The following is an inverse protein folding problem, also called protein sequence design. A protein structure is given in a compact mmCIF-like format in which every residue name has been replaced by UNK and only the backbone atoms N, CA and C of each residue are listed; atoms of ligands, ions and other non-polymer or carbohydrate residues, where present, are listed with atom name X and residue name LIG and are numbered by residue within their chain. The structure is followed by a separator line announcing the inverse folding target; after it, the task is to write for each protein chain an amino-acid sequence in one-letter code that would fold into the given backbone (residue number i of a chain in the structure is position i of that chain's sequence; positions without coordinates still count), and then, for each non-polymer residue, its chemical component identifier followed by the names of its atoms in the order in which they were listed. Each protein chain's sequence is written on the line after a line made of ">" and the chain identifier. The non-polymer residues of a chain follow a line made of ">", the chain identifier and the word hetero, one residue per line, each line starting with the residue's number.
data_IF_284979798228
#
_entry.id   IF_284979798228
#
_cell.length_a   1.000
_cell.length_b   1.000
_cell.length_c   1.000
_cell.angle_alpha   90.00
_cell.angle_beta   90.00
_cell.angle_gamma   90.00
#
_symmetry.space_group_name_H-M   'P 1'
#
loop_
_entity.id
_entity.type
_entity.pdbx_description
1 polymer ?
#
# COMPACT_ATOMS: atom_id res chain seq x y z
N UNK A 1 -3.84 2.03 -26.65
CA UNK A 1 -4.07 0.82 -26.80
C UNK A 1 -2.79 -0.19 -26.66
N UNK A 2 -2.12 -1.04 -25.78
CA UNK A 2 -0.99 -2.32 -26.02
C UNK A 2 -1.57 -3.24 -27.16
N UNK A 3 -0.62 -3.53 -28.26
CA UNK A 3 -0.68 -4.15 -29.47
C UNK A 3 -0.59 -5.94 -28.83
N UNK A 4 -0.36 -5.95 -27.25
CA UNK A 4 -0.87 -7.37 -26.49
C UNK A 4 -2.56 -7.74 -26.62
N UNK A 5 -2.85 -6.48 -25.54
CA UNK A 5 -4.34 -6.35 -25.33
C UNK A 5 -5.44 -6.40 -26.68
N UNK A 6 -4.76 -5.84 -27.61
CA UNK A 6 -5.37 -6.02 -28.61
C UNK A 6 -5.65 -6.88 -29.56
N UNK A 7 -4.76 -7.68 -29.15
CA UNK A 7 -4.55 -9.25 -30.24
C UNK A 7 -5.88 -9.65 -29.05
N UNK A 8 -5.27 -10.14 -28.12
CA UNK A 8 -6.03 -11.19 -27.10
C UNK A 8 -7.66 -10.46 -27.03
N UNK A 9 -8.24 -9.36 -27.14
CA UNK A 9 -9.68 -8.82 -27.19
C UNK A 9 -9.93 -9.39 -28.59
N UNK A 10 -9.02 -9.70 -29.72
CA UNK A 10 -9.77 -9.69 -31.02
C UNK A 10 -9.84 -11.54 -31.06
N UNK A 11 -8.94 -12.04 -30.13
CA UNK A 11 -9.15 -14.13 -30.22
C UNK A 11 -10.42 -14.14 -28.95
N UNK A 12 -10.30 -13.05 -27.98
CA UNK A 12 -12.11 -13.04 -27.18
C UNK A 12 -12.82 -13.32 -28.22
N UNK A 13 -13.01 -12.34 -28.57
CA UNK A 13 -14.09 -11.98 -29.47
C UNK A 13 -14.53 -12.87 -30.48
N UNK A 14 -13.41 -13.56 -31.40
CA UNK A 14 -13.34 -14.68 -32.09
C UNK A 14 -13.90 -16.06 -31.61
N UNK A 15 -13.56 -16.83 -30.56
CA UNK A 15 -13.76 -17.37 -29.53
C UNK A 15 -15.05 -17.69 -29.26
N UNK A 16 -15.53 -16.52 -28.70
CA UNK A 16 -16.83 -16.09 -28.45
C UNK A 16 -18.18 -16.27 -29.27
N UNK A 17 -17.76 -16.17 -30.42
CA UNK A 17 -18.47 -15.95 -31.28
C UNK A 17 -18.49 -17.52 -32.32
N UNK A 18 -17.28 -18.17 -31.88
CA UNK A 18 -17.32 -19.82 -32.41
C UNK A 18 -17.67 -20.96 -31.13
N UNK A 19 -18.30 -20.13 -30.14
CA UNK A 19 -18.66 -21.32 -29.16
C UNK A 19 -17.29 -21.97 -28.72
N UNK A 20 -15.93 -21.40 -29.06
CA UNK A 20 -14.51 -22.10 -28.79
C UNK A 20 -14.73 -21.82 -26.90
N UNK A 21 -15.15 -22.58 -25.86
CA UNK A 21 -15.22 -22.60 -24.59
C UNK A 21 -13.84 -22.58 -23.81
N UNK A 22 -13.37 -23.53 -24.35
CA UNK A 22 -11.64 -23.33 -24.48
C UNK A 22 -10.73 -22.65 -24.49
N UNK A 23 -10.82 -21.99 -25.75
CA UNK A 23 -9.88 -20.98 -26.06
C UNK A 23 -9.98 -19.60 -25.59
N UNK A 24 -11.63 -19.45 -25.29
CA UNK A 24 -12.09 -18.24 -25.01
C UNK A 24 -11.92 -18.32 -23.38
N UNK A 25 -11.81 -19.28 -22.50
CA UNK A 25 -11.66 -19.49 -21.24
C UNK A 25 -9.97 -19.10 -20.81
N UNK A 26 -9.22 -19.68 -21.31
CA UNK A 26 -7.64 -19.28 -21.57
C UNK A 26 -7.16 -17.87 -22.14
N UNK A 27 -8.06 -17.45 -23.08
CA UNK A 27 -8.04 -16.24 -23.35
C UNK A 27 -8.17 -14.69 -22.80
N UNK A 28 -9.67 -15.63 -21.62
CA UNK A 28 -9.60 -14.51 -20.30
C UNK A 28 -8.80 -14.49 -19.73
N UNK A 29 -8.52 -15.79 -18.82
CA UNK A 29 -7.70 -15.96 -17.89
C UNK A 29 -6.15 -15.22 -18.53
N UNK A 30 -5.79 -15.06 -19.69
CA UNK A 30 -4.51 -14.24 -19.96
C UNK A 30 -4.94 -12.30 -20.27
N UNK A 31 -5.87 -12.48 -20.36
CA UNK A 31 -6.80 -10.70 -20.04
C UNK A 31 -6.69 -10.01 -18.95
N UNK A 32 -6.86 -11.58 -17.92
CA UNK A 32 -7.12 -11.34 -16.74
C UNK A 32 -5.64 -11.14 -16.06
N UNK A 33 -5.20 -11.67 -16.24
CA UNK A 33 -3.47 -11.71 -15.15
C UNK A 33 -3.09 -10.35 -15.61
N UNK A 34 -3.20 -9.88 -17.42
CA UNK A 34 -2.40 -8.71 -17.69
C UNK A 34 -3.07 -7.57 -17.72
N UNK A 35 -4.67 -7.30 -16.89
CA UNK A 35 -5.09 -6.18 -16.53
C UNK A 35 -5.12 -6.38 -15.11
N UNK A 36 -4.67 -7.36 -14.77
CA UNK A 36 -4.36 -7.42 -12.92
C UNK A 36 -3.30 -6.93 -12.90
N UNK A 37 -1.83 -7.56 -13.69
CA UNK A 37 -0.46 -6.38 -13.77
C UNK A 37 -0.63 -4.81 -14.08
N UNK A 38 -1.56 -4.53 -14.35
CA UNK A 38 -1.49 -3.00 -14.73
C UNK A 38 -2.80 -2.36 -13.65
N UNK A 39 -2.89 -3.33 -12.38
CA UNK A 39 -3.59 -3.09 -11.67
C UNK A 39 -5.26 -2.37 -12.22
N UNK A 40 -5.72 -2.81 -13.26
CA UNK A 40 -6.98 -2.75 -13.37
C UNK A 40 -7.94 -3.82 -13.06
N UNK A 41 -8.12 -4.01 -11.86
CA UNK A 41 -9.07 -4.81 -10.86
C UNK A 41 -10.35 -5.12 -11.45
N UNK A 42 -10.90 -3.91 -11.81
CA UNK A 42 -12.24 -4.26 -12.47
C UNK A 42 -12.63 -4.91 -13.48
N UNK A 43 -11.30 -4.75 -14.61
CA UNK A 43 -11.55 -5.31 -16.09
C UNK A 43 -11.04 -7.00 -16.01
N UNK A 44 -10.16 -7.02 -14.70
CA UNK A 44 -9.61 -8.11 -14.36
C UNK A 44 -10.25 -8.68 -14.22
N UNK A 45 -11.00 -8.37 -13.01
CA UNK A 45 -12.80 -9.26 -12.54
C UNK A 45 -13.35 -9.33 -13.49
N UNK A 46 -13.64 -8.78 -14.51
CA UNK A 46 -15.00 -9.05 -15.48
C UNK A 46 -14.30 -10.33 -16.69
N UNK A 47 -12.81 -10.40 -17.11
CA UNK A 47 -12.66 -11.20 -17.62
C UNK A 47 -12.84 -12.40 -17.03
N UNK A 48 -11.95 -12.86 -15.42
CA UNK A 48 -11.83 -13.93 -14.49
C UNK A 48 -13.08 -14.78 -14.26
N UNK A 49 -14.28 -14.01 -14.60
CA UNK A 49 -15.70 -14.07 -14.47
C UNK A 49 -16.12 -14.80 -15.88
N UNK A 50 -15.39 -13.89 -16.67
CA UNK A 50 -16.17 -15.10 -17.58
C UNK A 50 -15.42 -16.18 -18.46
N UNK A 51 -13.78 -16.22 -17.68
CA UNK A 51 -13.42 -17.47 -17.45
C UNK A 51 -14.34 -18.87 -17.11
N UNK A 52 -14.78 -18.38 -15.50
CA UNK A 52 -15.42 -18.67 -15.08
C UNK A 52 -16.93 -19.44 -15.41
N UNK A 53 -17.18 -18.80 -16.33
CA UNK A 53 -18.47 -19.27 -17.36
C UNK A 53 -18.64 -20.18 -18.19
N UNK A 54 -17.13 -19.70 -18.54
CA UNK A 54 -16.74 -20.76 -20.04
C UNK A 54 -16.27 -22.03 -19.48
N UNK A 55 -15.78 -21.96 -18.01
CA UNK A 55 -15.31 -23.67 -17.52
C UNK A 55 -16.73 -24.32 -17.35
N UNK A 56 -17.66 -23.30 -16.44
CA UNK A 56 -18.81 -23.82 -16.20
C UNK A 56 -19.36 -24.92 -17.36
N UNK A 57 -19.88 -23.90 -18.75
CA UNK A 57 -19.76 -24.85 -19.94
C UNK A 57 -19.22 -26.18 -20.22
N UNK A 58 -18.01 -26.33 -19.97
CA UNK A 58 -17.29 -27.32 -20.41
C UNK A 58 -17.66 -28.52 -19.05
N UNK A 59 -18.10 -28.16 -18.20
CA UNK A 59 -18.10 -29.01 -17.16
C UNK A 59 -16.71 -29.67 -16.31
N UNK A 60 -15.72 -28.26 -16.08
CA UNK A 60 -14.52 -28.18 -15.74
C UNK A 60 -14.49 -27.76 -14.60
N UNK A 61 -14.94 -28.26 -13.29
CA UNK A 61 -15.45 -27.76 -11.90
C UNK A 61 -14.17 -27.03 -11.34
N UNK A 62 -12.58 -27.52 -11.09
CA UNK A 62 -11.18 -27.62 -10.89
C UNK A 62 -10.98 -26.29 -11.84
N UNK A 63 -10.88 -26.20 -13.14
CA UNK A 63 -10.64 -25.04 -13.36
C UNK A 63 -11.77 -23.49 -13.27
N UNK A 64 -13.19 -23.95 -13.49
CA UNK A 64 -13.85 -22.84 -12.81
C UNK A 64 -13.55 -22.43 -11.32
N UNK A 65 -13.29 -23.49 -10.38
CA UNK A 65 -12.34 -23.18 -9.32
C UNK A 65 -11.03 -22.13 -8.78
N UNK A 66 -10.20 -22.87 -9.91
CA UNK A 66 -9.02 -21.93 -10.08
C UNK A 66 -9.39 -20.25 -10.89
N UNK A 67 -10.44 -19.78 -11.57
CA UNK A 67 -11.38 -18.66 -12.41
C UNK A 67 -11.53 -18.10 -10.71
N UNK A 68 -12.46 -18.98 -10.25
CA UNK A 68 -13.30 -18.37 -8.69
C UNK A 68 -11.64 -17.65 -7.94
N UNK A 69 -10.83 -18.26 -7.71
CA UNK A 69 -10.09 -18.11 -6.50
C UNK A 69 -9.32 -16.54 -7.34
N UNK A 70 -9.06 -16.39 -8.82
CA UNK A 70 -8.91 -15.06 -9.36
C UNK A 70 -9.71 -13.95 -9.15
N UNK A 71 -11.26 -14.48 -9.54
CA UNK A 71 -12.18 -13.45 -9.20
C UNK A 71 -12.08 -12.52 -7.51
N UNK A 72 -11.83 -13.80 -6.69
CA UNK A 72 -11.49 -13.48 -5.32
C UNK A 72 -10.99 -12.70 -4.67
N UNK A 73 -9.13 -12.73 -5.80
CA UNK A 73 -8.10 -11.69 -5.49
C UNK A 73 -8.59 -10.84 -6.02
N UNK A 74 -9.67 -10.38 -6.98
CA UNK A 74 -9.62 -9.06 -7.65
C UNK A 74 -10.70 -8.55 -6.50
N UNK A 75 -11.67 -9.00 -5.95
CA UNK A 75 -12.65 -8.55 -5.06
C UNK A 75 -12.06 -8.58 -4.39
N UNK A 76 -10.57 -8.99 -3.38
CA UNK A 76 -9.97 -8.59 -2.16
C UNK A 76 -8.94 -6.99 -2.71
N UNK A 77 -8.84 -7.21 -4.05
CA UNK A 77 -7.99 -6.06 -4.15
C UNK A 77 -8.96 -4.64 -4.10
N UNK A 78 -10.48 -4.67 -4.55
CA UNK A 78 -11.10 -3.58 -4.60
C UNK A 78 -11.98 -3.58 -3.30
N UNK A 79 -11.33 -4.20 -2.07
CA UNK A 79 -12.22 -3.78 -0.41
C UNK A 79 -13.18 -4.93 -0.63
N UNK A 80 -13.95 -5.71 -1.50
CA UNK A 80 -15.29 -6.31 -1.55
C UNK A 80 -14.72 -7.55 -1.07
N UNK A 81 -14.82 -7.92 0.26
CA UNK A 81 -13.94 -8.54 1.37
C UNK A 81 -14.78 -9.96 1.13
N UNK A 82 -16.21 -9.83 1.51
CA UNK A 82 -17.27 -10.74 1.47
C UNK A 82 -17.51 -11.68 0.45
N UNK A 83 -17.45 -11.04 -0.98
CA UNK A 83 -17.60 -11.52 -2.00
C UNK A 83 -16.40 -12.41 -2.24
N UNK A 84 -14.73 -11.78 -2.02
CA UNK A 84 -13.71 -12.54 -2.09
C UNK A 84 -13.77 -14.08 -1.42
N UNK A 85 -14.52 -13.63 -0.18
CA UNK A 85 -14.53 -15.28 0.62
C UNK A 85 -15.22 -16.15 -0.14
N UNK A 86 -16.38 -15.56 -0.18
CA UNK A 86 -17.36 -16.39 -0.93
C UNK A 86 -16.55 -17.66 -1.96
N UNK A 87 -15.77 -16.54 -2.58
CA UNK A 87 -15.25 -17.27 -4.33
C UNK A 87 -13.66 -18.06 -4.01
N UNK A 88 -13.11 -17.58 -2.91
CA UNK A 88 -11.92 -18.71 -2.11
C UNK A 88 -12.65 -19.82 -1.43
N UNK A 89 -13.81 -19.66 -1.51
CA UNK A 89 -14.56 -20.66 -0.44
C UNK A 89 -14.79 -21.74 -1.70
N UNK A 90 -15.48 -21.40 -2.55
CA UNK A 90 -16.40 -22.50 -4.15
C UNK A 90 -14.38 -22.88 -4.40
N UNK A 91 -13.59 -21.89 -4.71
CA UNK A 91 -12.50 -22.68 -5.05
C UNK A 91 -11.84 -23.64 -3.94
N UNK A 92 -11.91 -23.93 -2.94
CA UNK A 92 -11.52 -24.63 -1.91
C UNK A 92 -12.62 -26.16 -1.74
N UNK A 93 -13.92 -25.77 -2.42
CA UNK A 93 -15.05 -26.56 -2.30
C UNK A 93 -14.25 -27.45 -3.61
N UNK A 94 -14.34 -27.08 -4.87
CA UNK A 94 -13.62 -27.86 -5.74
C UNK A 94 -12.69 -28.55 -5.61
N UNK A 95 -10.95 -27.99 -4.95
CA UNK A 95 -9.87 -28.53 -4.53
C UNK A 95 -10.46 -29.83 -3.70
N UNK A 96 -11.68 -29.85 -2.56
CA UNK A 96 -11.59 -30.88 -1.75
C UNK A 96 -12.17 -31.99 -3.05
N UNK A 97 -13.21 -31.32 -3.81
CA UNK A 97 -13.95 -32.52 -4.23
C UNK A 97 -13.15 -33.39 -5.26
N UNK A 98 -12.17 -33.06 -5.82
CA UNK A 98 -10.93 -33.26 -6.56
C UNK A 98 -10.06 -33.67 -5.98
N UNK A 99 -9.21 -33.95 -4.22
CA UNK A 99 -8.54 -34.43 -3.78
C UNK A 99 -7.13 -33.69 -4.16
N UNK A 100 -7.35 -32.69 -4.13
CA UNK A 100 -6.32 -31.77 -4.76
C UNK A 100 -5.50 -31.14 -3.39
N UNK A 101 -4.55 -31.73 -3.17
CA UNK A 101 -3.88 -31.27 -2.00
C UNK A 101 -3.43 -29.64 -2.34
N UNK A 102 -2.53 -29.59 -3.71
CA UNK A 102 -1.80 -28.31 -4.17
C UNK A 102 -3.26 -27.25 -3.85
N UNK A 103 -4.03 -27.59 -4.70
CA UNK A 103 -5.31 -26.36 -5.05
C UNK A 103 -5.56 -25.95 -3.35
N UNK A 104 -5.64 -27.12 -2.33
CA UNK A 104 -5.88 -26.43 -0.96
C UNK A 104 -4.93 -25.97 -0.43
N UNK A 105 -3.77 -26.09 -0.62
CA UNK A 105 -2.66 -25.25 0.11
C UNK A 105 -2.34 -23.72 -0.88
N UNK A 106 -3.12 -23.62 -2.06
CA UNK A 106 -3.02 -22.37 -2.31
C UNK A 106 -4.60 -21.90 -1.96
N UNK A 107 -5.85 -22.23 -1.78
CA UNK A 107 -6.93 -21.98 -1.16
C UNK A 107 -6.80 -21.27 0.33
N UNK A 108 -5.67 -22.29 1.18
CA UNK A 108 -5.31 -21.59 2.16
C UNK A 108 -5.00 -19.85 2.27
N UNK A 109 -3.47 -20.22 0.97
CA UNK A 109 -2.72 -18.75 1.42
C UNK A 109 -3.89 -17.96 0.82
N UNK A 110 -4.52 -18.45 -0.39
CA UNK A 110 -5.33 -16.79 -0.98
C UNK A 110 -6.71 -16.40 0.12
N UNK A 111 -6.97 -17.75 1.32
CA UNK A 111 -7.89 -16.83 2.39
C UNK A 111 -7.29 -16.15 3.55
N UNK A 112 -5.96 -16.78 3.88
CA UNK A 112 -4.95 -15.87 5.02
C UNK A 112 -4.77 -14.40 4.34
N UNK A 113 -4.51 -14.18 2.73
CA UNK A 113 -4.66 -13.05 2.21
C UNK A 113 -5.69 -11.78 2.48
N UNK A 114 -6.64 -12.60 1.83
CA UNK A 114 -7.67 -12.24 2.02
C UNK A 114 -8.46 -11.09 3.79
N UNK A 115 -7.81 -12.34 4.84
CA UNK A 115 -8.29 -12.01 6.00
C UNK A 115 -7.64 -10.93 6.38
N UNK A 116 -5.82 -10.90 6.27
CA UNK A 116 -5.02 -9.66 6.39
C UNK A 116 -5.16 -8.63 5.61
N UNK A 117 -5.61 -8.80 4.28
CA UNK A 117 -6.28 -7.50 3.61
C UNK A 117 -7.70 -6.83 4.60
N UNK A 118 -8.47 -7.39 4.74
CA UNK A 118 -9.68 -6.94 5.76
C UNK A 118 -8.93 -6.46 6.74
N UNK A 119 -8.42 -7.23 7.32
CA UNK A 119 -7.57 -6.82 8.82
C UNK A 119 -6.95 -5.41 8.73
N UNK A 120 -6.41 -5.29 7.65
CA UNK A 120 -5.46 -3.88 7.40
C UNK A 120 -7.08 -2.93 6.78
N UNK A 121 -8.09 -3.29 6.79
CA UNK A 121 -8.98 -2.20 6.26
C UNK A 121 -9.43 -2.25 7.68
N UNK A 122 -9.99 -2.86 8.62
CA UNK A 122 -10.53 -2.86 9.54
C UNK A 122 -9.47 -1.49 10.81
N UNK A 123 -8.57 -1.75 10.45
CA UNK A 123 -7.23 -0.95 11.27
C UNK A 123 -7.86 0.15 10.73
N UNK A 124 -7.51 0.36 9.87
CA UNK A 124 -7.69 2.09 9.27
C UNK A 124 -9.16 2.70 9.53
N UNK A 125 -10.47 2.07 10.38
CA UNK A 125 -11.46 2.45 10.45
C UNK A 125 -11.50 2.15 12.03
N UNK A 126 -10.37 2.29 12.38
CA UNK A 126 -10.28 1.91 14.27
C UNK A 126 -11.01 0.85 14.93
N UNK A 127 -11.48 -0.31 13.90
CA UNK A 127 -12.42 -1.48 14.58
C UNK A 127 -11.21 -2.21 15.08
N UNK A 128 -10.81 -2.26 16.03
CA UNK A 128 -9.43 -2.77 16.82
C UNK A 128 -9.87 -4.33 16.65
N UNK A 129 -10.95 -4.72 17.55
CA UNK A 129 -11.63 -6.15 17.90
C UNK A 129 -11.38 -6.75 16.04
N UNK A 130 -12.39 -6.09 15.66
CA UNK A 130 -12.37 -7.40 13.80
C UNK A 130 -11.29 -7.09 13.19
N UNK A 131 -10.19 -6.72 13.60
CA UNK A 131 -9.08 -6.42 12.98
C UNK A 131 -8.37 -7.69 13.63
N UNK A 132 -7.78 -7.96 14.66
CA UNK A 132 -7.69 -8.83 15.67
C UNK A 132 -7.83 -10.50 15.42
N UNK A 133 -9.42 -10.38 14.89
CA UNK A 133 -10.19 -11.69 15.01
C UNK A 133 -9.57 -12.20 13.68
N UNK A 134 -9.10 -11.12 12.16
CA UNK A 134 -9.01 -11.28 10.90
C UNK A 134 -7.58 -11.61 10.85
N UNK A 135 -6.65 -11.05 11.46
CA UNK A 135 -5.00 -11.44 11.56
C UNK A 135 -4.98 -12.58 12.63
N UNK A 136 -5.74 -13.39 13.95
CA UNK A 136 -5.69 -14.63 13.84
C UNK A 136 -6.11 -15.68 13.20
N UNK A 137 -7.07 -15.52 12.15
CA UNK A 137 -7.70 -16.51 11.13
C UNK A 137 -6.78 -16.30 9.81
N UNK A 138 -6.01 -15.20 9.69
CA UNK A 138 -5.14 -15.05 8.70
C UNK A 138 -3.53 -16.07 9.10
N UNK A 139 -3.16 -15.82 10.17
CA UNK A 139 -2.72 -17.05 11.05
C UNK A 139 -2.54 -17.66 11.19
N UNK A 140 -3.73 -18.70 11.11
CA UNK A 140 -3.85 -19.93 11.15
C UNK A 140 -4.06 -20.71 9.72
N UNK A 141 -4.84 -19.69 8.32
CA UNK A 141 -4.65 -20.15 7.13
C UNK A 141 -3.17 -19.93 6.59
N UNK A 142 -2.12 -18.91 6.92
CA UNK A 142 -1.20 -19.51 6.76
C UNK A 142 -0.16 -20.55 7.34
N UNK A 143 -0.67 -20.39 8.75
CA UNK A 143 -0.14 -21.89 8.82
C UNK A 143 -0.51 -23.66 8.79
N UNK A 144 -1.96 -23.84 8.17
CA UNK A 144 -2.14 -24.71 7.77
C UNK A 144 -1.78 -24.64 5.72
N UNK A 145 -1.72 -23.72 5.90
CA UNK A 145 -0.76 -23.81 4.29
C UNK A 145 0.48 -24.38 4.27
N UNK A 146 1.44 -23.69 5.09
CA UNK A 146 2.45 -24.58 5.42
C UNK A 146 2.79 -25.92 5.93
N UNK A 147 1.54 -26.69 7.09
CA UNK A 147 1.56 -27.66 7.10
C UNK A 147 1.30 -28.63 6.26
N UNK A 148 -0.07 -28.52 4.80
CA UNK A 148 0.19 -28.64 4.13
C UNK A 148 1.57 -28.78 2.80
N UNK A 149 2.09 -27.99 2.70
CA UNK A 149 3.67 -27.89 2.33
C UNK A 149 4.33 -29.24 2.61
N UNK A 150 4.40 -29.31 3.88
CA UNK A 150 4.99 -30.53 4.53
C UNK A 150 4.65 -31.97 3.89
N UNK A 151 3.20 -31.80 3.77
CA UNK A 151 2.81 -33.02 2.74
C UNK A 151 2.77 -33.43 1.44
N UNK A 152 3.13 -32.05 0.89
CA UNK A 152 3.52 -31.79 -0.54
C UNK A 152 5.43 -32.24 -0.93
N UNK A 153 6.00 -32.05 0.09
CA UNK A 153 7.46 -32.30 -0.07
C UNK A 153 7.60 -33.91 -0.33
N UNK A 154 7.19 -34.71 -0.71
CA UNK A 154 7.44 -35.72 -1.42
C UNK A 154 6.95 -35.96 -3.04
N UNK A 155 5.68 -35.08 -3.26
CA UNK A 155 5.28 -35.17 -4.46
C UNK A 155 5.28 -33.88 -5.22
N UNK A 156 6.07 -32.84 -4.99
CA UNK A 156 6.18 -31.68 -6.12
C UNK A 156 7.50 -31.28 -5.81
N UNK A 157 8.55 -30.53 -7.33
CA UNK A 157 9.31 -30.19 -7.37
C UNK A 157 9.69 -29.29 -6.41
N UNK A 158 11.31 -29.18 -6.20
CA UNK A 158 11.35 -28.35 -5.22
C UNK A 158 11.36 -26.50 -5.13
N UNK A 159 11.44 -26.60 -6.36
CA UNK A 159 11.44 -25.17 -6.72
C UNK A 159 9.34 -24.28 -6.42
N UNK A 160 9.11 -25.31 -6.82
CA UNK A 160 7.23 -24.99 -6.16
C UNK A 160 7.07 -25.05 -4.90
N UNK A 161 7.39 -26.37 -4.36
CA UNK A 161 7.48 -26.46 -2.54
C UNK A 161 8.26 -25.11 -2.33
N UNK A 162 8.99 -24.48 -2.71
CA UNK A 162 10.10 -23.36 -1.98
C UNK A 162 9.34 -21.83 -2.17
N UNK A 163 8.54 -22.05 -3.46
CA UNK A 163 7.63 -20.93 -3.98
C UNK A 163 6.42 -20.96 -2.94
N UNK A 164 5.70 -22.42 -2.57
CA UNK A 164 4.44 -22.12 -1.74
C UNK A 164 4.88 -21.79 -0.53
N UNK A 165 5.94 -22.45 -0.12
CA UNK A 165 6.43 -22.25 1.55
C UNK A 165 7.18 -20.61 1.87
N UNK A 166 7.55 -19.97 0.81
CA UNK A 166 8.19 -18.52 0.79
C UNK A 166 7.06 -18.04 1.11
N UNK A 167 6.03 -17.60 -0.31
CA UNK A 167 4.45 -16.83 0.07
C UNK A 167 4.02 -17.04 1.70
N UNK A 168 3.88 -18.30 1.85
CA UNK A 168 3.05 -18.49 3.20
C UNK A 168 4.24 -17.88 4.33
N UNK A 169 5.54 -17.83 4.09
CA UNK A 169 6.44 -17.50 5.39
C UNK A 169 6.17 -15.68 5.04
N UNK A 170 6.35 -15.59 3.96
CA UNK A 170 6.11 -13.77 4.01
C UNK A 170 4.77 -13.02 4.50
N UNK A 171 3.51 -14.01 4.11
CA UNK A 171 2.45 -13.54 4.61
C UNK A 171 2.10 -13.57 5.88
N UNK A 172 2.57 -14.83 6.63
CA UNK A 172 3.01 -15.05 8.20
C UNK A 172 3.31 -13.98 8.69
N UNK A 173 4.90 -13.32 8.30
CA UNK A 173 5.68 -12.00 8.96
C UNK A 173 4.60 -11.35 8.64
N UNK A 174 4.12 -10.43 7.42
CA UNK A 174 3.33 -9.55 7.62
C UNK A 174 2.18 -9.58 8.60
N UNK A 175 1.81 -10.41 8.95
CA UNK A 175 0.41 -10.69 9.73
C UNK A 175 1.19 -10.77 11.06
N UNK A 176 2.37 -11.47 11.60
CA UNK A 176 2.70 -10.77 12.96
C UNK A 176 3.08 -9.62 13.08
N UNK A 177 4.01 -8.90 11.86
CA UNK A 177 4.04 -7.68 11.89
C UNK A 177 2.80 -6.54 12.18
N UNK A 178 1.74 -6.99 11.23
CA UNK A 178 -0.10 -6.17 11.87
C UNK A 178 0.04 -6.52 13.00
N UNK A 179 0.15 -7.42 14.02
CA UNK A 179 0.37 -7.85 15.47
C UNK A 179 1.04 -7.60 16.23
N UNK A 180 1.76 -6.55 16.21
CA UNK A 180 2.87 -5.95 16.64
C UNK A 180 3.94 -6.71 17.11
N UNK A 181 3.99 -8.24 16.63
CA UNK A 181 5.26 -9.38 17.29
C UNK A 181 6.30 -9.15 16.06
N UNK A 182 6.99 -8.15 16.48
CA UNK A 182 8.39 -7.81 15.53
C UNK A 182 9.22 -9.17 15.16
N UNK A 183 9.75 -10.08 16.04
CA UNK A 183 10.52 -11.06 16.25
C UNK A 183 10.18 -11.99 15.44
N UNK A 184 8.91 -12.67 15.23
CA UNK A 184 8.33 -13.80 14.81
C UNK A 184 8.14 -13.42 13.40
N UNK A 185 7.71 -12.04 13.10
CA UNK A 185 8.03 -11.15 11.59
C UNK A 185 8.89 -11.65 11.04
N UNK A 186 10.12 -11.02 11.68
CA UNK A 186 11.49 -10.70 10.92
C UNK A 186 11.95 -12.09 10.59
N UNK A 187 11.94 -12.90 12.14
CA UNK A 187 12.00 -14.52 11.32
C UNK A 187 11.32 -14.79 10.09
N UNK A 188 10.58 -14.98 9.90
CA UNK A 188 9.68 -15.46 8.89
C UNK A 188 9.74 -14.67 7.48
N UNK A 189 9.88 -13.38 7.92
CA UNK A 189 10.43 -12.65 6.20
C UNK A 189 11.75 -13.23 5.92
N UNK A 190 12.41 -13.32 7.29
CA UNK A 190 13.56 -13.52 6.56
C UNK A 190 13.70 -15.08 6.28
N UNK A 191 13.21 -15.86 6.70
CA UNK A 191 12.74 -17.26 5.91
C UNK A 191 12.33 -17.29 4.10
N UNK A 192 11.62 -16.54 4.36
CA UNK A 192 10.88 -16.21 2.98
C UNK A 192 12.10 -15.46 1.53
N UNK A 193 12.93 -14.54 2.38
CA UNK A 193 13.57 -14.35 1.60
C UNK A 193 14.85 -15.21 1.46
N UNK A 194 15.05 -16.67 2.12
CA UNK A 194 16.09 -17.37 2.00
C UNK A 194 15.48 -18.42 1.11
N UNK A 195 14.22 -18.67 1.08
CA UNK A 195 13.98 -19.53 0.11
C UNK A 195 13.75 -19.24 -1.44
N UNK A 196 13.38 -17.92 -1.25
CA UNK A 196 13.00 -17.08 -2.68
C UNK A 196 14.30 -17.36 -3.14
N UNK A 197 15.68 -17.00 -2.38
CA UNK A 197 16.90 -16.91 -3.36
C UNK A 197 17.06 -18.13 -3.77
N UNK A 198 17.14 -19.46 -2.74
CA UNK A 198 17.63 -20.56 -3.34
C UNK A 198 16.74 -21.19 -4.28
N UNK A 199 15.80 -20.80 -4.68
CA UNK A 199 14.84 -21.17 -5.94
C UNK A 199 14.49 -20.24 -6.85
N UNK A 200 15.85 -19.26 -7.18
CA UNK A 200 16.16 -18.13 -8.19
C UNK A 200 14.30 -17.63 -8.59
N UNK A 201 13.50 -17.44 -7.41
CA UNK A 201 12.23 -16.57 -7.47
C UNK A 201 12.23 -15.43 -7.65
N UNK A 202 12.69 -14.34 -8.47
CA UNK A 202 13.27 -12.93 -7.89
C UNK A 202 11.48 -12.12 -8.27
N UNK A 203 10.30 -12.76 -8.69
CA UNK A 203 9.55 -11.36 -8.13
C UNK A 203 8.85 -11.91 -7.28
N UNK A 204 9.37 -12.96 -6.34
CA UNK A 204 9.38 -12.85 -5.39
C UNK A 204 9.89 -12.87 -4.06
N UNK A 205 11.20 -12.56 -4.27
CA UNK A 205 12.38 -12.27 -3.86
C UNK A 205 12.35 -10.29 -3.99
N UNK A 206 11.82 -9.75 -4.73
CA UNK A 206 11.10 -8.44 -4.64
C UNK A 206 10.25 -8.27 -3.60
N UNK A 207 9.55 -8.99 -3.45
CA UNK A 207 8.28 -8.58 -3.11
C UNK A 207 8.31 -8.83 -1.91
N UNK A 208 9.42 -9.85 -1.23
CA UNK A 208 10.04 -10.11 -0.24
C UNK A 208 10.98 -8.97 0.40
N UNK A 209 11.54 -8.23 -0.31
CA UNK A 209 12.59 -7.12 0.11
C UNK A 209 11.87 -5.96 0.22
N UNK A 210 11.09 -5.67 -0.37
CA UNK A 210 10.14 -4.62 -0.62
C UNK A 210 9.08 -4.68 0.96
N UNK A 211 8.20 -5.96 1.45
CA UNK A 211 7.81 -6.29 2.73
C UNK A 211 8.58 -6.02 3.35
N UNK A 212 9.71 -6.56 3.71
CA UNK A 212 10.41 -5.99 5.12
C UNK A 212 10.90 -4.99 4.76
N UNK A 213 11.44 -4.25 4.04
CA UNK A 213 11.85 -3.09 4.16
C UNK A 213 10.38 -1.91 4.62
N UNK A 214 9.30 -2.13 4.40
CA UNK A 214 7.90 -2.10 4.41
C UNK A 214 8.00 -2.02 6.54
N UNK A 215 8.50 -3.38 6.90
CA UNK A 215 8.22 -3.73 8.10
C UNK A 215 9.63 -3.26 9.11
N UNK A 216 10.77 -2.63 8.66
CA UNK A 216 12.00 -2.42 8.83
C UNK A 216 11.75 -0.86 9.10
N UNK A 217 11.62 -0.26 8.29
CA UNK A 217 11.07 1.37 8.27
C UNK A 217 10.11 1.51 9.29
N UNK A 218 9.09 0.68 10.04
CA UNK A 218 8.34 0.73 11.24
C UNK A 218 8.72 0.61 12.70
N UNK A 219 9.75 -0.29 12.59
CA UNK A 219 11.00 -0.47 13.79
C UNK A 219 11.73 0.36 13.56
N UNK A 220 12.70 0.74 13.29
CA UNK A 220 13.65 1.54 13.01
C UNK A 220 13.17 2.94 13.53
N UNK A 221 12.03 3.43 14.10
CA UNK A 221 11.55 4.13 14.75
C UNK A 221 11.17 4.44 16.26
N UNK A 222 11.63 3.16 16.67
CA UNK A 222 11.38 2.74 17.75
C UNK A 222 12.44 2.23 18.96
N UNK A 223 13.60 2.12 18.38
CA UNK A 223 14.99 1.51 18.95
C UNK A 223 16.03 2.43 18.96
N UNK A 224 16.70 2.66 20.10
CA UNK A 224 18.18 3.20 20.32
C UNK A 224 19.14 1.70 19.74
N UNK A 225 18.56 0.48 19.60
CA UNK A 225 19.30 -0.31 19.16
C UNK A 225 19.67 -0.40 17.69
N UNK A 226 20.36 0.12 16.96
CA UNK A 226 21.52 -0.24 16.02
C UNK A 226 21.15 -0.61 14.31
N UNK A 227 20.05 -1.23 14.73
CA UNK A 227 19.41 -1.68 13.40
C UNK A 227 18.58 -0.28 12.15
N UNK A 228 19.84 0.83 12.49
CA UNK A 228 19.24 1.73 11.36
C UNK A 228 19.64 1.64 10.39
N UNK A 229 19.33 1.98 8.98
CA UNK A 229 19.58 1.84 7.93
C UNK A 229 19.51 0.35 7.10
N UNK A 230 18.79 -0.57 7.39
CA UNK A 230 18.45 -1.80 7.13
C UNK A 230 17.61 -1.05 5.69
N UNK A 231 16.59 -0.44 6.36
CA UNK A 231 15.51 -0.38 5.31
C UNK A 231 16.08 0.20 3.99
N UNK A 232 17.07 0.85 3.90
CA UNK A 232 17.49 1.81 2.53
C UNK A 232 18.34 0.45 1.85
N UNK A 233 18.97 -0.45 2.38
CA UNK A 233 19.94 -1.51 2.23
C UNK A 233 18.71 -2.71 1.47
N UNK A 234 17.47 -2.73 2.19
CA UNK A 234 16.71 -3.58 1.37
C UNK A 234 16.29 -3.11 0.12
N UNK A 235 15.85 -1.97 0.45
CA UNK A 235 15.32 -0.88 -0.86
C UNK A 235 16.21 -1.27 -2.21
N UNK A 236 17.29 -0.90 -2.18
CA UNK A 236 18.58 -0.89 -2.55
C UNK A 236 18.55 -2.33 -3.52
N UNK A 237 18.39 -3.65 -2.51
CA UNK A 237 18.83 -4.68 -3.04
C UNK A 237 17.19 -5.24 -4.16
N UNK A 238 16.17 -4.53 -3.63
CA UNK A 238 14.41 -4.85 -4.56
C UNK A 238 15.05 -4.11 -5.94
N UNK A 239 15.38 -2.55 -5.70
CA UNK A 239 15.59 -2.22 -6.67
C UNK A 239 17.00 -3.36 -7.43
N UNK A 240 17.85 -3.64 -7.37
CA UNK A 240 18.84 -4.44 -8.01
C UNK A 240 17.45 -5.76 -8.55
N UNK A 241 16.98 -6.63 -7.92
CA UNK A 241 15.98 -7.51 -8.49
C UNK A 241 14.97 -6.88 -9.43
N UNK A 242 14.83 -5.85 -9.09
CA UNK A 242 13.42 -5.23 -9.99
C UNK A 242 13.97 -4.85 -11.07
N UNK A 243 15.21 -4.58 -11.14
CA UNK A 243 15.86 -4.03 -12.71
C UNK A 243 16.07 -5.40 -13.65
N UNK A 244 16.26 -6.58 -12.86
CA UNK A 244 16.00 -7.92 -13.81
C UNK A 244 14.75 -8.37 -14.34
N UNK A 245 13.71 -8.01 -13.93
CA UNK A 245 12.35 -8.25 -13.89
C UNK A 245 11.99 -7.72 -15.59
N UNK A 246 11.07 -8.69 -16.43
CA UNK A 246 10.25 -8.13 -17.10
C UNK A 246 9.84 -6.71 -17.05
N UNK A 247 9.20 -6.21 -16.20
CA UNK A 247 8.32 -5.24 -15.75
C UNK A 247 9.47 -4.57 -14.91
N UNK A 248 10.41 -4.39 -14.93
CA UNK A 248 11.37 -3.53 -14.40
C UNK A 248 11.24 -1.93 -14.29
N UNK A 249 10.42 -1.35 -15.12
CA UNK A 249 10.39 0.05 -15.06
C UNK A 249 8.84 0.15 -13.89
N UNK A 250 8.25 -0.60 -14.11
CA UNK A 250 6.87 -0.45 -12.83
C UNK A 250 7.44 -1.00 -11.50
N UNK A 251 8.06 -2.14 -11.21
CA UNK A 251 8.73 -2.46 -10.04
C UNK A 251 9.91 -1.62 -9.95
N UNK A 252 10.53 -1.34 -10.24
CA UNK A 252 11.50 0.18 -9.90
C UNK A 252 10.72 1.09 -9.61
N UNK A 253 10.03 1.27 -10.23
CA UNK A 253 9.09 2.85 -9.32
C UNK A 253 8.03 2.20 -8.07
N UNK A 254 7.94 1.52 -8.28
CA UNK A 254 7.00 0.97 -6.71
C UNK A 254 8.15 1.21 -5.83
N UNK A 255 9.37 0.54 -5.77
CA UNK A 255 10.35 0.70 -4.49
C UNK A 255 10.84 1.81 -4.75
N UNK A 256 11.22 2.82 -5.96
CA UNK A 256 11.44 4.04 -5.66
C UNK A 256 10.33 5.01 -4.80
N UNK A 257 9.02 4.87 -5.00
CA UNK A 257 8.27 5.20 -4.38
C UNK A 257 7.51 5.35 -2.84
N UNK A 258 8.56 3.80 -2.55
CA UNK A 258 8.56 3.41 -1.38
C UNK A 258 9.78 4.12 -0.52
N UNK A 259 10.59 3.88 -1.57
CA UNK A 259 12.52 4.69 -0.79
C UNK A 259 11.76 6.58 -0.55
N UNK A 260 10.97 7.43 -1.51
CA UNK A 260 10.71 8.57 -1.11
C UNK A 260 9.72 8.97 -0.08
N UNK A 261 8.83 7.33 0.35
CA UNK A 261 8.17 7.53 1.11
C UNK A 261 8.77 7.41 2.64
N UNK A 262 9.86 6.94 2.47
CA UNK A 262 10.64 6.72 3.74
C UNK A 262 11.55 7.88 3.91
N UNK A 263 12.16 8.18 2.95
CA UNK A 263 12.77 9.92 2.97
C UNK A 263 11.93 10.87 3.88
N UNK A 264 10.42 10.80 3.46
CA UNK A 264 9.80 11.94 3.51
C UNK A 264 9.45 11.71 5.13
N UNK A 265 9.67 10.33 5.87
CA UNK A 265 9.33 10.01 6.94
C UNK A 265 10.14 10.45 8.02
N UNK A 266 11.81 10.66 7.46
CA UNK A 266 12.68 11.08 8.30
C UNK A 266 13.11 12.50 7.88
N UNK A 267 12.41 13.58 7.23
CA UNK A 267 12.29 15.10 6.59
C UNK A 267 13.09 15.50 5.52
N UNK A 268 13.93 14.38 5.03
CA UNK A 268 14.55 14.44 4.00
C UNK A 268 14.19 14.55 2.39
N UNK A 269 13.53 15.59 2.68
CA UNK A 269 12.83 16.12 1.40
C UNK A 269 13.69 16.28 0.04
N UNK A 270 14.94 16.61 -0.01
CA UNK A 270 16.15 16.17 -0.85
C UNK A 270 16.16 14.95 -1.47
N UNK A 271 16.32 13.95 -0.46
CA UNK A 271 16.45 12.69 -1.13
C UNK A 271 15.32 12.37 -1.61
N UNK A 272 14.33 12.52 -0.76
CA UNK A 272 12.86 12.02 -1.83
C UNK A 272 12.87 12.50 -3.11
N UNK A 273 13.35 14.14 -3.08
CA UNK A 273 12.96 14.63 -4.75
C UNK A 273 13.42 14.11 -5.34
N UNK A 274 14.98 13.68 -5.22
CA UNK A 274 16.06 12.89 -6.21
C UNK A 274 15.38 11.56 -6.74
N UNK A 275 15.25 10.32 -5.53
CA UNK A 275 14.52 9.38 -5.79
C UNK A 275 13.20 9.45 -6.48
N UNK A 276 12.33 10.54 -6.50
CA UNK A 276 10.89 10.23 -7.52
C UNK A 276 11.31 11.12 -8.50
N UNK A 277 12.52 11.85 -8.75
CA UNK A 277 13.25 12.06 -10.03
C UNK A 277 13.46 11.46 -10.90
N UNK A 278 14.22 10.22 -10.21
CA UNK A 278 14.60 8.88 -11.12
C UNK A 278 13.49 8.30 -11.53
N UNK A 279 12.49 8.00 -10.05
CA UNK A 279 10.84 7.70 -10.93
C UNK A 279 10.38 8.25 -12.14
N UNK A 280 10.39 9.20 -11.71
CA UNK A 280 9.46 10.01 -13.18
C UNK A 280 9.83 9.62 -14.25
N UNK A 281 11.33 9.70 -14.53
CA UNK A 281 12.64 9.38 -16.16
C UNK A 281 12.25 7.93 -16.18
N UNK A 282 11.27 7.00 -15.18
CA UNK A 282 11.22 5.55 -15.82
C UNK A 282 9.97 5.12 -16.70
N UNK A 283 8.77 6.34 -16.43
CA UNK A 283 8.17 6.57 -17.33
C UNK A 283 7.20 5.41 -17.05
N UNK A 284 6.96 4.60 -15.83
CA UNK A 284 5.76 3.52 -15.64
C UNK A 284 4.40 3.48 -16.62
N UNK A 285 4.56 2.25 -16.83
CA UNK A 285 3.23 2.19 -17.67
C UNK A 285 1.96 2.22 -16.86
N UNK A 286 2.28 1.86 -15.37
CA UNK A 286 0.86 2.20 -14.39
C UNK A 286 0.40 3.70 -14.64
N UNK A 287 -0.56 4.13 -15.05
CA UNK A 287 -1.13 5.00 -15.27
C UNK A 287 -1.33 5.84 -13.61
N UNK A 288 -1.93 5.26 -12.74
CA UNK A 288 -1.89 5.47 -11.30
C UNK A 288 -0.66 6.06 -10.79
N UNK A 289 0.58 4.79 -10.71
CA UNK A 289 1.58 5.48 -10.20
C UNK A 289 2.64 6.80 -10.93
N UNK A 290 2.16 6.81 -12.22
CA UNK A 290 2.78 7.82 -13.25
C UNK A 290 2.15 8.84 -12.22
N UNK A 291 0.83 9.44 -12.49
CA UNK A 291 0.31 10.47 -11.75
C UNK A 291 0.56 10.73 -10.39
N UNK A 292 0.39 9.73 -9.45
CA UNK A 292 1.68 9.78 -8.32
C UNK A 292 2.79 10.54 -7.80
N UNK A 293 3.64 9.41 -9.23
CA UNK A 293 5.08 9.86 -9.08
C UNK A 293 5.06 11.64 -9.20
N UNK A 294 4.29 12.27 -10.14
CA UNK A 294 4.42 13.22 -11.11
C UNK A 294 3.66 14.44 -10.06
N UNK A 295 3.00 14.29 -9.24
CA UNK A 295 1.79 14.89 -8.53
C UNK A 295 3.20 15.22 -7.15
N UNK A 296 3.82 14.03 -5.87
CA UNK A 296 4.59 14.42 -5.07
C UNK A 296 5.67 15.12 -5.57
N UNK A 297 6.50 14.80 -6.94
CA UNK A 297 7.68 15.33 -7.29
C UNK A 297 7.46 17.09 -7.75
N UNK A 298 6.35 17.10 -7.68
CA UNK A 298 6.23 18.90 -8.41
C UNK A 298 5.93 19.18 -7.09
N UNK A 299 5.01 18.72 -5.93
CA UNK A 299 5.52 19.05 -4.62
C UNK A 299 6.73 19.25 -3.78
N UNK A 300 7.07 18.23 -4.06
CA UNK A 300 8.71 18.34 -3.41
C UNK A 300 9.85 18.88 -4.13
N UNK A 301 9.58 19.39 -5.68
CA UNK A 301 10.51 20.31 -6.33
C UNK A 301 9.99 21.51 -5.72
N UNK A 302 8.89 22.09 -5.45
CA UNK A 302 8.55 23.54 -4.69
C UNK A 302 9.19 23.70 -3.48
N UNK A 303 8.81 22.82 -2.21
CA UNK A 303 9.51 22.28 -1.39
C UNK A 303 10.74 22.94 -1.39
N UNK A 304 11.82 22.34 -1.97
CA UNK A 304 13.05 22.58 -1.84
C UNK A 304 13.41 23.35 -1.98
N UNK A 305 12.69 24.33 -2.99
CA UNK A 305 13.15 25.60 -3.47
C UNK A 305 13.23 26.46 -2.11
N UNK A 306 11.95 26.46 -1.76
CA UNK A 306 10.97 27.06 -0.30
C UNK A 306 12.40 26.94 0.86
N UNK A 307 12.84 25.61 0.73
CA UNK A 307 14.09 25.44 2.25
C UNK A 307 15.74 26.36 1.61
N UNK A 308 15.40 25.89 0.27
CA UNK A 308 16.43 26.81 -0.03
C UNK A 308 15.96 28.75 0.19
N UNK A 309 15.09 29.26 -0.29
CA UNK A 309 15.01 29.84 0.27
C UNK A 309 15.29 30.62 1.78
N UNK A 310 14.35 29.55 2.75
CA UNK A 310 14.66 29.87 4.08
C UNK A 310 15.53 30.14 4.89
N UNK A 311 16.71 29.39 4.14
CA UNK A 311 18.16 29.33 4.55
C UNK A 311 18.77 30.90 4.13
N UNK A 312 18.16 31.70 3.34
CA UNK A 312 18.92 32.75 2.60
C UNK A 312 18.03 34.09 3.03
N UNK A 313 16.95 33.67 3.59
CA UNK A 313 16.00 34.44 4.69
C UNK A 313 16.89 35.15 5.30
N UNK A 314 16.96 36.56 6.05
CA UNK A 314 17.35 36.76 7.07
C UNK A 314 16.37 36.46 8.33
N UNK A 315 16.34 36.43 9.81
CA UNK A 315 15.96 35.46 10.68
C UNK A 315 14.64 36.22 11.10
N UNK A 316 15.30 37.92 10.81
CA UNK A 316 14.46 38.69 11.26
C UNK A 316 13.15 39.13 10.44
N UNK A 317 13.51 38.76 9.09
CA UNK A 317 12.34 38.95 8.02
C UNK A 317 11.18 38.04 8.25
N UNK A 318 10.62 38.08 9.58
CA UNK A 318 9.30 37.25 9.76
C UNK A 318 8.20 37.02 9.04
N UNK A 319 7.68 38.32 8.27
CA UNK A 319 6.88 37.94 7.14
C UNK A 319 7.06 37.05 5.82
N UNK A 320 8.10 37.40 5.55
CA UNK A 320 8.90 36.06 4.56
C UNK A 320 9.06 35.18 5.32
N UNK A 321 9.72 35.23 5.98
CA UNK A 321 9.08 33.40 7.04
C UNK A 321 8.27 33.03 6.83
N UNK A 322 7.09 33.57 7.49
CA UNK A 322 5.78 33.13 7.96
C UNK A 322 5.07 32.64 6.76
N UNK A 323 5.42 33.18 5.78
CA UNK A 323 4.96 32.52 4.09
C UNK A 323 5.43 31.61 3.68
N UNK A 324 7.05 31.41 3.95
CA UNK A 324 7.35 30.45 3.34
C UNK A 324 6.93 29.06 4.20
N UNK A 325 6.62 29.28 5.64
CA UNK A 325 6.44 28.33 6.40
C UNK A 325 4.93 27.89 6.53
N UNK A 326 3.99 28.42 6.03
CA UNK A 326 2.68 28.36 6.03
C UNK A 326 2.73 27.27 4.21
N UNK A 327 3.19 27.73 2.82
CA UNK A 327 3.75 26.86 1.95
C UNK A 327 4.17 25.61 2.27
N UNK A 328 5.04 25.90 2.94
CA UNK A 328 5.96 24.11 3.77
C UNK A 328 5.04 23.12 4.14
N UNK A 329 4.30 23.89 5.31
CA UNK A 329 2.87 23.15 5.82
C UNK A 329 2.28 22.90 4.53
N UNK A 330 1.61 23.51 4.05
CA UNK A 330 0.76 23.04 2.81
C UNK A 330 1.48 21.78 1.97
N UNK A 331 3.02 22.10 1.42
CA UNK A 331 3.32 21.02 0.69
C UNK A 331 3.52 19.90 1.58
N UNK A 332 3.72 19.70 3.02
CA UNK A 332 4.04 18.68 3.73
C UNK A 332 2.64 18.09 4.00
N UNK A 333 1.73 18.91 4.22
CA UNK A 333 0.19 18.00 4.30
C UNK A 333 -0.68 17.55 3.07
N UNK A 334 0.14 17.86 1.66
CA UNK A 334 -0.09 17.13 0.34
C UNK A 334 0.76 15.93 0.41
N UNK A 335 1.74 16.07 0.72
CA UNK A 335 3.03 14.63 1.08
C UNK A 335 2.47 13.82 2.13
N UNK A 336 1.03 14.28 3.06
CA UNK A 336 0.76 13.50 4.15
C UNK A 336 1.86 13.30 5.39
N UNK A 337 3.03 14.27 5.02
CA UNK A 337 3.98 14.29 6.22
C UNK A 337 3.55 15.07 7.23
N UNK A 338 2.37 14.79 7.97
CA UNK A 338 1.62 15.43 8.67
C UNK A 338 1.97 15.88 10.20
N UNK A 339 3.16 15.32 10.48
CA UNK A 339 4.12 16.02 11.92
C UNK A 339 5.39 16.78 11.64
N UNK A 340 5.50 16.96 10.00
CA UNK A 340 6.42 18.09 9.78
C UNK A 340 5.67 18.99 9.62
N UNK A 341 4.54 19.13 8.76
CA UNK A 341 3.45 20.12 8.72
C UNK A 341 2.79 20.88 9.54
N UNK A 342 3.03 20.06 11.04
CA UNK A 342 2.62 20.66 12.05
C UNK A 342 3.20 21.62 12.71
N UNK A 343 4.75 21.18 12.53
CA UNK A 343 6.12 22.04 12.83
C UNK A 343 5.97 23.00 11.81
N UNK A 344 6.23 22.96 11.11
CA UNK A 344 6.16 24.57 9.83
C UNK A 344 4.49 24.96 10.16
N UNK A 345 3.43 24.53 10.53
CA UNK A 345 2.39 25.70 11.05
C UNK A 345 2.81 26.18 12.58
N UNK A 346 3.57 25.84 13.32
CA UNK A 346 3.94 26.26 14.80
C UNK A 346 4.90 27.23 14.25
N UNK A 347 5.94 27.10 13.52
CA UNK A 347 7.16 28.06 13.50
C UNK A 347 6.22 29.40 12.00
N UNK A 348 4.82 29.29 11.45
CA UNK A 348 4.45 30.35 11.03
C UNK A 348 3.78 31.00 11.96
N UNK A 349 2.89 30.27 12.95
CA UNK A 349 2.46 30.97 14.19
C UNK A 349 3.67 31.88 14.79
N UNK A 350 4.37 31.58 15.52
CA UNK A 350 5.77 32.17 15.81
C UNK A 350 6.10 33.51 15.02
N UNK A 351 6.23 33.38 13.90
CA UNK A 351 6.76 34.35 12.74
C UNK A 351 5.65 35.43 12.70
N UNK A 352 4.06 34.81 12.88
CA UNK A 352 2.31 35.94 13.11
C UNK A 352 3.33 36.55 14.79
N UNK A 353 3.50 36.02 15.33
CA UNK A 353 3.10 36.27 17.00
C UNK A 353 4.41 37.38 17.44
N UNK A 354 5.55 37.22 16.35
CA UNK A 354 6.41 37.87 16.16
C UNK A 354 6.44 39.39 15.41
N UNK A 355 5.31 39.42 14.36
CA UNK A 355 5.26 40.71 13.80
C UNK A 355 4.22 41.39 14.28
N UNK A 356 3.82 40.98 15.55
CA UNK A 356 2.63 41.73 16.27
C UNK A 356 1.52 41.56 15.92
N UNK A 357 1.35 40.20 15.22
CA UNK A 357 -0.38 39.91 14.69
C UNK A 357 -0.71 39.52 16.09
N UNK A 358 -2.28 39.76 16.22
CA UNK A 358 -3.50 39.71 17.22
C UNK A 358 -4.53 39.35 16.46
N UNK A 359 -5.33 38.49 17.37
CA UNK A 359 -6.78 38.15 17.37
C UNK A 359 -6.86 37.09 15.77
N UNK A 360 -7.77 37.91 15.07
CA UNK A 360 -8.60 37.70 14.44
C UNK A 360 -7.25 37.29 12.96
N UNK A 361 -6.20 37.67 12.79
CA UNK A 361 -5.03 37.68 12.34
C UNK A 361 -4.38 36.17 12.25
N UNK A 362 -4.40 35.96 13.51
CA UNK A 362 -3.61 34.13 13.73
C UNK A 362 -4.53 32.90 13.68
N UNK A 363 -5.85 33.66 13.67
CA UNK A 363 -7.23 31.91 13.05
C UNK A 363 -6.56 31.71 12.33
N UNK A 364 -5.83 32.02 11.07
CA UNK A 364 -5.28 31.03 9.87
C UNK A 364 -4.29 30.22 9.98
N UNK A 365 -3.49 30.31 11.02
CA UNK A 365 -2.49 29.86 11.93
C UNK A 365 -3.61 28.55 12.79
N UNK A 366 -4.03 28.68 13.87
CA UNK A 366 -4.79 28.13 14.24
C UNK A 366 -5.55 26.81 13.86
N UNK A 367 -6.02 27.07 12.48
CA UNK A 367 -7.16 26.54 11.53
C UNK A 367 -6.38 25.77 10.90
N UNK A 368 -4.91 25.97 10.44
CA UNK A 368 -3.96 25.18 9.86
C UNK A 368 -3.42 24.04 10.70
N UNK A 369 -3.26 24.47 12.06
CA UNK A 369 -2.51 23.31 13.01
C UNK A 369 -3.78 22.81 13.21
N UNK A 370 -4.86 22.89 13.92
CA UNK A 370 -5.79 21.94 14.17
C UNK A 370 -6.54 20.98 13.36
N UNK A 371 -6.66 21.48 12.67
CA UNK A 371 -7.06 20.48 11.14
C UNK A 371 -6.20 19.31 10.91
N UNK A 372 -4.89 19.94 10.81
CA UNK A 372 -3.50 18.97 10.90
C UNK A 372 -3.18 18.20 11.70
N UNK A 373 -3.57 18.76 12.85
CA UNK A 373 -3.17 17.50 14.14
C UNK A 373 -4.51 16.56 14.32
N UNK A 374 -5.82 16.86 13.77
CA UNK A 374 -6.88 16.07 13.24
C UNK A 374 -6.55 15.18 12.33
N UNK A 375 -5.65 15.55 11.38
CA UNK A 375 -5.29 14.64 10.13
C UNK A 375 -4.13 13.78 10.86
N UNK A 376 -3.36 14.02 11.90
CA UNK A 376 -2.57 13.50 12.25
C UNK A 376 -3.15 12.56 13.72
N UNK A 377 -4.34 12.53 13.92
CA UNK A 377 -4.79 11.75 15.18
C UNK A 377 -4.44 12.67 16.41
N UNK A 378 -3.79 13.70 16.74
CA UNK A 378 -3.75 14.39 18.13
C UNK A 378 -4.64 15.07 18.37
N UNK A 379 -5.99 14.37 18.90
CA UNK A 379 -7.09 15.79 19.03
C UNK A 379 -7.21 16.34 20.09
N UNK A 380 -6.26 16.08 21.16
CA UNK A 380 -6.03 17.24 22.65
C UNK A 380 -5.42 18.09 22.11
N UNK A 381 -4.14 17.70 21.36
CA UNK A 381 -3.60 19.24 20.32
C UNK A 381 -4.75 20.19 19.67
N UNK A 382 -5.32 19.15 18.55
CA UNK A 382 -6.61 20.35 18.20
C UNK A 382 -7.16 20.76 18.73
N UNK A 383 -7.98 20.27 19.82
CA UNK A 383 -8.80 20.73 21.02
C UNK A 383 -8.26 22.58 21.52
N UNK A 384 -6.93 22.55 21.64
CA UNK A 384 -6.04 23.56 21.99
C UNK A 384 -6.23 24.77 21.60
N UNK A 385 -6.11 24.26 20.01
CA UNK A 385 -6.02 25.34 19.10
C UNK A 385 -7.93 25.58 18.19
N UNK A 386 -8.32 24.83 18.14
CA UNK A 386 -9.87 24.96 18.42
C UNK A 386 -10.41 26.12 19.68
N UNK A 387 -9.79 25.67 20.90
CA UNK A 387 -10.15 26.49 21.88
C UNK A 387 -9.39 27.88 21.92
N UNK A 388 -8.61 28.23 20.60
CA UNK A 388 -7.84 29.61 20.61
C UNK A 388 -8.54 30.08 19.31
N UNK A 389 -8.71 29.37 18.43
CA UNK A 389 -10.06 30.24 17.44
C UNK A 389 -11.13 30.69 18.43
N UNK A 390 -12.22 29.68 19.16
CA UNK A 390 -13.37 30.19 19.77
C UNK A 390 -13.15 31.00 20.13
N UNK A 391 -11.70 31.78 21.30
CA UNK A 391 -11.88 32.33 22.27
C UNK A 391 -12.11 33.87 21.39
N UNK A 392 -11.50 34.07 20.14
CA UNK A 392 -11.64 35.07 19.70
C UNK A 392 -12.44 35.61 18.71
N UNK A 393 -13.36 34.51 18.36
CA UNK A 393 -14.81 34.79 17.82
C UNK A 393 -15.92 34.55 18.46
N UNK A 394 -15.88 34.07 19.94
CA UNK A 394 -17.16 34.04 20.62
C UNK A 394 -18.35 34.73 20.76
N UNK A 395 -17.91 36.53 20.09
CA UNK A 395 -18.87 37.29 20.03
C UNK A 395 -19.46 36.96 18.75
N UNK A 396 -19.48 36.24 17.52
CA UNK A 396 -19.72 36.64 16.63
C UNK A 396 -20.42 34.95 16.29
N UNK A 397 -21.87 35.06 16.47
CA UNK A 397 -22.78 32.95 17.01
C UNK A 397 -22.31 32.52 15.28
N UNK A 398 -22.21 33.03 14.41
CA UNK A 398 -22.69 31.89 13.36
C UNK A 398 -20.67 31.26 13.00
N UNK A 399 -20.07 32.23 13.42
CA UNK A 399 -18.66 31.47 13.44
C UNK A 399 -18.34 30.59 14.67
N UNK A 400 -18.90 31.19 15.75
CA UNK A 400 -18.56 30.54 16.98
C UNK A 400 -19.13 29.15 16.63
N UNK A 401 -20.56 28.85 16.31
CA UNK A 401 -21.11 27.89 16.54
C UNK A 401 -20.69 26.88 15.22
N UNK A 402 -19.95 26.93 14.21
CA UNK A 402 -19.25 26.21 13.34
C UNK A 402 -18.00 25.51 14.19
N UNK A 403 -17.25 26.35 14.94
CA UNK A 403 -16.03 25.93 15.93
C UNK A 403 -16.63 24.88 16.95
N UNK A 404 -17.69 25.58 17.43
CA UNK A 404 -18.01 24.25 18.85
C UNK A 404 -19.13 23.47 18.02
N UNK A 405 -19.47 22.92 16.78
CA UNK A 405 -19.84 22.18 16.24
C UNK A 405 -18.39 20.83 15.57
N UNK A 406 -17.20 21.56 15.33
CA UNK A 406 -15.92 20.74 15.71
C UNK A 406 -15.21 20.78 16.56
N UNK A 407 -15.51 21.55 17.89
CA UNK A 407 -15.05 20.81 19.28
C UNK A 407 -16.15 19.65 19.84
N UNK A 408 -17.57 19.27 19.30
CA UNK A 408 -18.45 18.78 19.86
C UNK A 408 -18.22 17.30 18.97
N UNK A 409 -17.16 17.09 18.01
CA UNK A 409 -16.95 16.12 16.86
C UNK A 409 -15.32 15.29 17.23
#
# INVERSE_FOLDING_TARGET
>A
MDCNEQKLVKKKTKYANESNYVALAETCMLLGAFYQDREEHLRALNEYKLAANAYEKLNKPMDRGLAFRMVGEMYAALGQFKESLQNVQAYMRAAQREANTKALQEAHTTLGRVYLQRAESYQRQGKTTNAEADLAKAEKSFRTALSICDELKRILPKIELFNMQARAHLNLGITFDSQNRRVPAKENMERAIRLAKEADLFDLLYTCYNAMALSCSRWEGTDESGDSGQTLRLLNLSLEVASRLTNRASKMCQTLMLMATFFLKMDDFQSARQTLKRAYRLKTPVAVDAKRIKQKLKVLVAMCRMEDELITTEAINYARRKELYERMGDGACKLRNFSKAIDYYKLMLQNAESLGEADRKLIPCYVSLYQTYIDNRQYEQALEYLWKEHNIICNEPKEAYYTLMKIAR
#
